data_IF_485688024018
#
_entry.id   IF_485688024018
#
_cell.length_a   1.000
_cell.length_b   1.000
_cell.length_c   1.000
_cell.angle_alpha   90.00
_cell.angle_beta   90.00
_cell.angle_gamma   90.00
#
_symmetry.space_group_name_H-M   'P 1'
#
loop_
_entity.id
_entity.type
_entity.pdbx_description
1 polymer ?
#
# COMPACT_ATOMS: atom_id res chain seq x y z
N UNK A 1 -0.95 16.82 -14.96
CA UNK A 1 -1.77 16.08 -14.31
C UNK A 1 -0.80 14.49 -13.48
N UNK A 2 -0.90 14.20 -12.48
CA UNK A 2 -0.66 12.84 -12.25
C UNK A 2 -1.18 12.11 -12.02
N UNK A 3 -1.86 10.48 -12.44
CA UNK A 3 -2.52 9.77 -11.73
C UNK A 3 -1.73 8.79 -11.45
N UNK A 4 -1.91 8.40 -10.41
CA UNK A 4 -1.72 7.23 -9.41
C UNK A 4 -2.12 6.13 -9.16
N UNK A 5 -2.32 4.93 -9.81
CA UNK A 5 -2.82 3.69 -8.78
C UNK A 5 -2.30 2.70 -8.72
N UNK A 6 -2.50 2.28 -7.14
CA UNK A 6 -1.63 1.23 -6.31
C UNK A 6 -2.63 0.20 -6.76
N UNK A 7 -2.04 -0.78 -7.20
CA UNK A 7 -2.98 -2.09 -7.27
C UNK A 7 -2.92 -3.16 -6.33
N UNK A 8 -1.38 -3.33 -6.03
CA UNK A 8 -1.17 -4.45 -5.11
C UNK A 8 0.17 -4.47 -4.90
N UNK A 9 0.75 -5.30 -3.99
CA UNK A 9 2.25 -5.41 -3.54
C UNK A 9 2.28 -7.28 -3.61
N UNK A 10 3.36 -7.71 -3.48
CA UNK A 10 3.66 -9.09 -3.22
C UNK A 10 5.05 -9.52 -2.65
N UNK A 11 4.92 -10.38 -1.66
CA UNK A 11 5.82 -11.24 -1.08
C UNK A 11 6.48 -10.47 0.07
N UNK A 12 5.74 -9.28 1.11
CA UNK A 12 6.07 -9.51 2.04
C UNK A 12 6.43 -9.51 3.05
N UNK A 13 7.92 -9.61 3.61
CA UNK A 13 8.30 -10.65 4.32
C UNK A 13 7.63 -10.53 5.91
N UNK A 14 7.42 -11.63 6.08
CA UNK A 14 6.59 -12.12 7.30
C UNK A 14 7.33 -11.30 8.83
N UNK A 15 6.64 -10.96 9.63
CA UNK A 15 7.59 -10.24 10.99
C UNK A 15 7.72 -12.19 11.86
N UNK A 16 8.51 -11.68 12.47
CA UNK A 16 8.32 -12.80 13.68
C UNK A 16 7.54 -12.87 14.66
N UNK A 17 6.29 -12.35 14.98
CA UNK A 17 5.12 -11.95 15.49
C UNK A 17 4.60 -11.53 14.44
N UNK A 18 2.97 -12.44 13.92
CA UNK A 18 2.06 -11.77 12.96
C UNK A 18 2.04 -11.43 11.87
N UNK A 19 1.13 -11.19 10.75
CA UNK A 19 1.63 -10.84 9.59
C UNK A 19 1.28 -9.42 9.68
N UNK A 20 2.10 -8.51 8.77
CA UNK A 20 2.11 -7.20 8.71
C UNK A 20 0.95 -6.94 8.34
N UNK A 21 0.53 -5.81 8.80
CA UNK A 21 -0.70 -5.08 8.08
C UNK A 21 0.00 -3.60 7.08
N UNK A 22 -0.05 -4.40 5.57
CA UNK A 22 0.79 -3.49 4.70
C UNK A 22 0.31 -2.26 4.33
N UNK A 23 0.53 -1.22 4.13
CA UNK A 23 0.54 0.09 3.78
C UNK A 23 1.21 0.44 2.52
N UNK A 24 0.81 1.21 1.71
CA UNK A 24 1.31 2.00 0.68
C UNK A 24 1.04 3.48 0.69
N UNK A 25 2.45 4.34 0.26
CA UNK A 25 2.40 5.46 0.75
C UNK A 25 2.77 6.65 -0.72
N UNK A 26 1.84 7.22 -1.37
CA UNK A 26 2.72 8.37 -2.71
C UNK A 26 3.23 9.39 -2.23
N UNK A 27 4.75 9.45 -2.77
CA UNK A 27 4.71 11.02 -2.53
C UNK A 27 5.15 12.11 -3.81
N UNK A 28 4.21 12.78 -3.93
CA UNK A 28 4.98 13.84 -5.22
C UNK A 28 5.19 15.60 -5.15
N UNK A 29 6.12 15.76 -5.09
CA UNK A 29 6.01 17.14 -5.10
C UNK A 29 5.57 17.97 -3.31
N UNK A 30 5.78 17.07 -2.77
CA UNK A 30 5.68 17.45 -1.42
C UNK A 30 4.44 16.91 -0.72
N UNK A 31 3.08 16.38 -1.72
CA UNK A 31 1.70 15.79 -1.13
C UNK A 31 2.15 14.37 -1.23
N UNK A 32 1.34 14.10 0.37
CA UNK A 32 1.72 12.22 0.76
C UNK A 32 0.52 11.47 0.79
N UNK A 33 0.18 11.21 0.01
CA UNK A 33 -1.45 9.95 0.11
C UNK A 33 -0.89 8.51 0.44
N UNK A 34 -1.59 8.15 1.65
CA UNK A 34 -1.70 6.22 1.94
C UNK A 34 -2.58 6.14 1.75
N UNK A 35 -2.79 4.79 0.95
CA UNK A 35 -3.76 3.87 1.08
C UNK A 35 -4.06 3.03 2.46
N UNK A 36 -5.45 2.63 2.22
CA UNK A 36 -6.25 2.20 3.49
C UNK A 36 -4.76 0.59 4.14
N UNK A 37 -5.06 0.18 5.25
CA UNK A 37 -4.07 -0.88 5.77
C UNK A 37 -4.71 -2.07 5.63
N UNK A 38 -4.52 -2.63 5.04
CA UNK A 38 -4.97 -4.49 4.71
C UNK A 38 -4.42 -5.12 5.75
N UNK A 39 -5.42 -5.66 7.09
CA UNK A 39 -4.81 -6.76 8.04
C UNK A 39 -4.31 -7.82 7.35
N UNK A 40 -3.17 -8.61 8.30
CA UNK A 40 -2.63 -9.67 8.24
C UNK A 40 -2.28 -10.07 7.15
N UNK A 41 -1.95 -9.65 5.53
CA UNK A 41 -1.82 -9.61 4.48
C UNK A 41 -0.61 -9.43 3.76
N UNK A 42 -0.27 -10.50 3.12
CA UNK A 42 0.98 -10.51 2.15
C UNK A 42 1.33 -10.26 1.08
N UNK A 43 -0.10 -10.20 0.38
CA UNK A 43 0.09 -10.07 -0.90
C UNK A 43 -1.08 -8.73 -0.91
N UNK A 44 -1.15 -7.56 -0.65
CA UNK A 44 -2.20 -7.16 -0.22
C UNK A 44 -2.83 -6.33 -1.79
N UNK A 45 -4.10 -5.99 -1.63
CA UNK A 45 -4.55 -5.46 -3.43
C UNK A 45 -5.23 -4.37 -2.97
N UNK A 46 -5.09 -3.01 -3.02
CA UNK A 46 -6.01 -1.86 -2.52
C UNK A 46 -6.76 -1.44 -3.92
N UNK A 47 -6.21 -1.47 -4.46
CA UNK A 47 -7.03 -1.32 -5.98
C UNK A 47 -7.76 0.58 -5.88
N UNK A 48 -6.66 1.24 -5.23
CA UNK A 48 -6.90 2.65 -4.79
C UNK A 48 -6.63 3.94 -6.07
N UNK A 49 -7.50 4.37 -6.84
CA UNK A 49 -7.08 5.53 -7.68
C UNK A 49 -7.16 6.64 -7.04
N UNK A 50 -5.93 7.32 -7.48
CA UNK A 50 -5.45 8.94 -6.64
C UNK A 50 -5.23 9.96 -8.09
N UNK A 51 -6.25 10.28 -7.62
CA UNK A 51 -6.12 11.73 -8.46
C UNK A 51 -4.93 13.18 -8.03
#
# INVERSE_FOLDING_TARGET
>A
MLRVVVESASGIPKKKLGNPDPIAAVVFRGLKKKTKAIDNELNPVWNEVRD
#
